data_IF_348424305289
#
_entry.id   IF_348424305289
#
_cell.length_a   1.000
_cell.length_b   1.000
_cell.length_c   1.000
_cell.angle_alpha   90.00
_cell.angle_beta   90.00
_cell.angle_gamma   90.00
#
_symmetry.space_group_name_H-M   'P 1'
#
loop_
_entity.id
_entity.type
_entity.pdbx_description
1 polymer ?
#
# COMPACT_ATOMS: atom_id res chain seq x y z
N UNK A 1 -23.26 -15.22 4.34
CA UNK A 1 -23.31 -13.64 3.76
C UNK A 1 -22.16 -13.25 4.11
N UNK A 2 -21.35 -13.17 3.00
CA UNK A 2 -20.12 -12.89 2.65
C UNK A 2 -20.20 -11.66 2.21
N UNK A 3 -19.36 -10.43 2.67
CA UNK A 3 -19.30 -9.23 2.41
C UNK A 3 -19.03 -9.03 1.00
N UNK A 4 -19.47 -8.27 0.02
CA UNK A 4 -18.92 -8.74 -1.57
C UNK A 4 -17.38 -7.05 -1.45
N UNK A 5 -17.17 -6.40 -0.56
CA UNK A 5 -16.46 -5.58 -0.41
C UNK A 5 -15.27 -6.17 0.50
N UNK A 6 -15.13 -6.96 1.20
CA UNK A 6 -14.16 -7.83 1.96
C UNK A 6 -12.99 -7.27 0.95
N UNK A 7 -12.28 -5.94 1.21
CA UNK A 7 -10.60 -5.26 1.40
C UNK A 7 -9.68 -6.26 2.49
N UNK A 8 -8.64 -6.88 1.94
CA UNK A 8 -8.01 -7.32 3.24
C UNK A 8 -6.66 -6.67 3.22
N UNK A 9 -6.27 -6.23 3.77
CA UNK A 9 -4.72 -5.47 4.16
C UNK A 9 -3.79 -6.78 4.49
N UNK A 10 -2.72 -7.14 3.84
CA UNK A 10 -2.02 -8.17 3.47
C UNK A 10 -0.77 -7.03 3.95
N UNK A 11 0.23 -6.37 3.62
CA UNK A 11 1.01 -5.69 4.30
C UNK A 11 0.36 -4.37 4.96
N UNK A 12 1.13 -3.60 5.52
CA UNK A 12 1.71 -2.17 6.08
C UNK A 12 2.69 -1.51 6.48
N UNK A 13 3.35 -0.70 6.12
CA UNK A 13 4.69 -0.54 6.33
C UNK A 13 4.53 0.78 5.88
N UNK A 14 5.56 2.56 6.71
CA UNK A 14 5.89 3.31 6.00
C UNK A 14 4.55 4.59 5.42
N UNK A 15 2.93 3.84 5.78
CA UNK A 15 1.92 4.81 5.32
C UNK A 15 2.11 4.04 3.91
N UNK A 16 2.53 3.06 3.64
CA UNK A 16 2.02 2.02 2.33
C UNK A 16 1.13 0.97 2.70
N UNK A 17 0.26 0.16 2.47
CA UNK A 17 -0.38 -0.79 2.35
C UNK A 17 -0.71 -1.10 1.49
N UNK A 18 -0.60 -2.88 1.14
CA UNK A 18 -0.70 -4.11 0.10
C UNK A 18 -2.37 -4.38 0.57
N UNK A 19 -3.32 -4.07 -0.09
CA UNK A 19 -4.85 -4.39 0.30
C UNK A 19 -4.92 -5.77 -0.99
N UNK A 20 -5.48 -6.78 -0.37
CA UNK A 20 -6.66 -7.66 -1.44
C UNK A 20 -7.87 -7.44 -1.53
N UNK A 21 -8.47 -7.16 -3.05
CA UNK A 21 -9.50 -6.84 -3.07
C UNK A 21 -9.62 -7.94 -3.67
N UNK A 22 -11.83 -7.67 -4.29
CA UNK A 22 -12.21 -9.19 -4.99
C UNK A 22 -11.47 -9.41 -6.42
N UNK A 23 -11.14 -8.57 -6.87
CA UNK A 23 -11.01 -8.18 -8.48
C UNK A 23 -9.02 -8.16 -8.28
N UNK A 24 -8.31 -8.49 -7.59
CA UNK A 24 -7.04 -8.16 -7.80
C UNK A 24 -6.57 -8.06 -5.91
N UNK A 25 -5.24 -7.08 -6.36
CA UNK A 25 -4.33 -6.23 -4.89
C UNK A 25 -4.32 -4.87 -5.62
N UNK A 26 -4.36 -3.90 -4.33
CA UNK A 26 -4.24 -2.25 -4.77
C UNK A 26 -3.06 -2.30 -3.80
N UNK A 27 -2.10 -1.34 -4.36
CA UNK A 27 -1.23 -0.81 -3.48
C UNK A 27 -1.47 0.54 -3.25
N UNK A 28 -1.86 1.01 -1.76
CA UNK A 28 -2.24 2.56 -1.64
C UNK A 28 -0.80 3.19 -0.37
N UNK A 29 -0.48 4.23 -1.03
CA UNK A 29 0.67 5.09 -0.50
C UNK A 29 -0.03 6.29 0.14
N UNK A 30 0.16 6.87 1.39
CA UNK A 30 0.09 8.09 1.66
C UNK A 30 0.51 9.33 0.80
N UNK A 31 1.88 8.79 0.28
CA UNK A 31 2.38 9.96 -0.81
C UNK A 31 1.40 9.77 -2.15
N UNK A 32 0.72 8.81 -2.64
CA UNK A 32 0.20 8.71 -4.36
C UNK A 32 -1.14 9.42 -3.55
N UNK A 33 -1.61 9.86 -4.39
CA UNK A 33 -3.40 10.17 -4.38
C UNK A 33 -4.16 9.09 -5.08
N UNK A 34 -4.08 8.51 -5.88
CA UNK A 34 -4.20 7.09 -6.03
C UNK A 34 -3.69 6.00 -6.17
N UNK A 35 -5.05 4.58 -5.68
CA UNK A 35 -3.83 3.56 -5.15
C UNK A 35 -3.56 3.15 -6.99
N UNK A 36 -2.68 1.74 -6.79
CA UNK A 36 -1.85 1.37 -7.69
C UNK A 36 -2.45 -0.11 -8.02
N UNK A 37 -3.30 -0.61 -8.60
CA UNK A 37 -4.19 -1.73 -8.93
C UNK A 37 -3.52 -2.90 -10.07
N UNK A 38 -3.30 -3.89 -9.40
CA UNK A 38 -2.73 -5.07 -9.99
C UNK A 38 -3.77 -6.10 -9.86
N UNK A 39 -3.55 -7.16 -10.82
CA UNK A 39 -4.07 -8.46 -10.79
C UNK A 39 -3.34 -9.35 -10.54
N UNK A 40 -2.10 -9.10 -10.43
CA UNK A 40 -1.03 -10.49 -9.37
C UNK A 40 -0.61 -9.76 -8.20
N UNK A 41 -0.87 -11.04 -7.07
CA UNK A 41 0.13 -10.93 -6.26
C UNK A 41 1.52 -10.31 -6.03
N UNK A 42 2.22 -11.03 -6.78
CA UNK A 42 3.67 -10.78 -6.74
C UNK A 42 4.07 -9.30 -7.84
N UNK A 43 3.53 -8.80 -8.41
CA UNK A 43 3.54 -7.70 -9.13
C UNK A 43 3.25 -6.52 -8.00
N UNK A 44 1.71 -6.68 -7.11
CA UNK A 44 1.62 -5.96 -6.61
C UNK A 44 2.46 -6.00 -5.27
N UNK A 45 3.32 -7.25 -4.71
CA UNK A 45 4.08 -7.01 -3.28
C UNK A 45 5.58 -6.15 -3.92
N UNK A 46 6.07 -6.39 -5.60
CA UNK A 46 6.85 -5.81 -5.55
C UNK A 46 6.87 -4.22 -5.26
N UNK A 47 5.80 -3.56 -6.27
CA UNK A 47 5.50 -2.40 -5.99
C UNK A 47 4.83 -1.86 -4.93
N UNK A 48 4.65 -2.69 -3.48
CA UNK A 48 4.27 -2.41 -2.25
C UNK A 48 5.79 -2.01 -1.85
N UNK A 49 6.73 -3.14 -2.25
CA UNK A 49 8.36 -2.62 -1.38
C UNK A 49 9.00 -1.85 -2.22
N UNK A 50 8.79 -1.01 -3.44
CA UNK A 50 9.49 -0.20 -4.21
C UNK A 50 8.64 1.07 -3.61
N UNK A 51 7.87 1.28 -3.54
CA UNK A 51 6.87 2.53 -2.59
C UNK A 51 7.38 2.58 -1.35
N UNK A 52 7.71 1.62 -0.55
CA UNK A 52 7.75 1.56 0.80
C UNK A 52 9.28 1.84 0.91
N UNK A 53 9.96 1.36 -0.09
CA UNK A 53 11.76 1.89 0.03
C UNK A 53 12.10 3.90 -0.55
N UNK A 54 10.86 4.22 -0.93
CA UNK A 54 10.32 5.59 -1.45
C UNK A 54 9.75 6.31 -0.19
N UNK A 55 9.24 5.91 0.27
CA UNK A 55 8.61 6.10 1.49
C UNK A 55 9.88 6.60 2.58
N UNK A 56 10.26 5.40 2.85
CA UNK A 56 11.31 5.21 3.89
C UNK A 56 13.10 6.53 3.34
N UNK A 57 13.16 6.60 2.03
CA UNK A 57 13.48 7.75 1.62
C UNK A 57 13.26 9.05 1.30
N UNK A 58 12.17 9.21 2.18
CA UNK A 58 11.01 10.51 2.16
C UNK A 58 11.38 11.00 3.48
N UNK A 59 12.20 12.38 3.66
CA UNK A 59 12.51 13.05 4.78
C UNK A 59 10.86 13.61 5.00
N UNK A 60 10.30 14.26 5.02
CA UNK A 60 9.27 15.21 4.78
C UNK A 60 8.16 13.81 5.35
N UNK A 61 7.43 12.70 4.56
CA UNK A 61 7.00 11.89 5.50
C UNK A 61 7.38 11.04 5.93
N UNK A 62 8.82 10.86 6.71
CA UNK A 62 9.53 10.44 7.99
C UNK A 62 9.26 11.32 9.00
N UNK A 63 9.22 12.67 8.68
CA UNK A 63 9.15 13.99 9.78
C UNK A 63 7.85 13.80 9.95
N UNK A 64 6.68 13.75 9.39
CA UNK A 64 5.17 13.70 9.72
C UNK A 64 5.42 12.47 10.16
N UNK A 65 5.51 11.25 10.02
CA UNK A 65 5.35 9.85 10.85
C UNK A 65 6.36 9.80 12.13
N UNK A 66 6.91 10.41 12.19
CA UNK A 66 8.23 10.58 13.36
C UNK A 66 8.15 11.39 14.13
N UNK A 67 7.42 12.87 14.24
CA UNK A 67 7.10 13.82 15.01
C UNK A 67 5.68 13.96 15.47
N UNK A 68 6.33 13.42 16.45
CA UNK A 68 5.59 13.65 18.57
C UNK A 68 6.33 14.22 18.79
#
# INVERSE_FOLDING_TARGET
MTDPSQTRILHARSGVTLEQRNDGFAVVSLRTEAPAVFDDEDQARQAFDAEVARAEKDPELMSRLGGA
#
